data_IF_485773378905
#
_entry.id   IF_485773378905
#
_cell.length_a   1.000
_cell.length_b   1.000
_cell.length_c   1.000
_cell.angle_alpha   90.00
_cell.angle_beta   90.00
_cell.angle_gamma   90.00
#
_symmetry.space_group_name_H-M   'P 1'
#
loop_
_entity.id
_entity.type
_entity.pdbx_description
1 polymer ?
#
# COMPACT_ATOMS: atom_id res chain seq x y z
N UNK A 1 8.00 -11.27 9.28
CA UNK A 1 7.48 -10.86 9.20
C UNK A 1 6.69 -10.99 7.45
N UNK A 2 5.13 -11.09 7.90
CA UNK A 2 4.77 -12.01 6.50
C UNK A 2 4.33 -10.63 5.63
N UNK A 3 4.17 -10.81 3.98
CA UNK A 3 4.20 -10.11 2.94
C UNK A 3 3.06 -9.03 3.20
N UNK A 4 2.66 -8.62 3.23
CA UNK A 4 1.31 -7.57 2.74
C UNK A 4 1.16 -7.99 1.34
N UNK A 5 0.17 -8.71 1.21
CA UNK A 5 0.19 -8.83 0.18
C UNK A 5 -0.89 -8.22 -0.63
N UNK A 6 -0.61 -6.73 -1.26
CA UNK A 6 -1.03 -5.80 -2.22
C UNK A 6 -2.76 -6.49 -2.77
N UNK A 7 -2.24 -7.12 -3.44
CA UNK A 7 -3.37 -8.55 -3.98
C UNK A 7 -4.41 -8.99 -3.41
N UNK A 8 -4.15 -9.26 -2.20
CA UNK A 8 -5.34 -9.83 -1.36
C UNK A 8 -5.88 -9.03 -0.41
N UNK A 9 -6.01 -7.73 -0.60
CA UNK A 9 -6.52 -6.73 -0.12
C UNK A 9 -7.98 -6.84 -0.39
N UNK A 10 -8.85 -6.85 -0.22
CA UNK A 10 -10.60 -6.62 -0.87
C UNK A 10 -10.66 -5.39 -1.43
N UNK A 11 -11.16 -5.56 -2.60
CA UNK A 11 -11.43 -4.05 -3.08
C UNK A 11 -11.79 -2.82 -1.95
N UNK A 12 -11.36 -1.66 -1.60
CA UNK A 12 -11.34 -0.66 -1.23
C UNK A 12 -10.67 -0.32 -0.39
N UNK A 13 -10.06 1.03 0.92
CA UNK A 13 -9.47 1.59 1.70
C UNK A 13 -9.42 1.28 2.79
N UNK A 14 -8.16 0.42 3.55
CA UNK A 14 -8.43 0.18 4.77
C UNK A 14 -7.46 1.03 5.36
N UNK A 15 -7.70 1.97 6.25
CA UNK A 15 -7.77 3.25 6.70
C UNK A 15 -6.91 2.51 8.25
N UNK A 16 -8.44 1.64 8.75
CA UNK A 16 -7.98 0.87 10.31
C UNK A 16 -6.49 0.12 10.40
N UNK A 17 -6.58 -0.98 9.59
CA UNK A 17 -5.33 -1.91 9.03
C UNK A 17 -4.09 -1.16 9.09
N UNK A 18 -4.40 0.11 8.25
CA UNK A 18 -2.74 0.38 7.60
C UNK A 18 -2.06 1.05 8.96
N UNK A 19 -3.24 1.78 9.91
CA UNK A 19 -3.21 2.63 11.10
C UNK A 19 -2.34 1.31 11.92
N UNK A 20 -3.17 0.25 12.13
CA UNK A 20 -2.95 -1.02 13.22
C UNK A 20 -1.25 -1.46 12.49
N UNK A 21 -1.08 -1.43 11.11
CA UNK A 21 0.14 -1.95 10.85
C UNK A 21 1.15 -0.63 11.15
N UNK A 22 1.06 0.48 10.99
CA UNK A 22 1.73 1.41 11.32
C UNK A 22 2.07 1.40 13.01
N UNK A 23 1.37 1.04 13.74
CA UNK A 23 1.48 0.92 15.25
C UNK A 23 2.53 -0.56 15.43
N UNK A 24 2.17 -1.75 15.16
CA UNK A 24 2.77 -2.62 14.74
C UNK A 24 4.69 -2.26 14.74
N UNK A 25 4.98 -1.62 13.38
CA UNK A 25 5.69 -1.47 13.19
C UNK A 25 6.43 -0.56 14.17
N UNK A 26 6.29 0.35 14.65
CA UNK A 26 6.75 1.54 15.33
C UNK A 26 6.83 1.16 16.46
N UNK A 27 5.78 0.89 17.60
CA UNK A 27 5.97 0.42 18.99
C UNK A 27 7.15 -0.12 19.68
N UNK A 28 8.11 -0.80 18.46
CA UNK A 28 9.40 -1.22 19.39
C UNK A 28 10.77 -0.05 19.04
N UNK A 29 10.05 0.78 18.32
CA UNK A 29 11.46 1.83 17.91
C UNK A 29 11.75 2.67 18.90
N UNK A 30 13.25 2.55 19.17
CA UNK A 30 13.89 3.40 20.06
C UNK A 30 13.81 4.85 19.94
N UNK A 31 13.30 5.42 19.03
CA UNK A 31 13.20 6.70 18.25
C UNK A 31 12.49 7.98 19.04
N UNK A 32 12.78 8.38 19.82
CA UNK A 32 12.11 9.79 20.38
C UNK A 32 11.34 10.51 19.58
N UNK A 33 10.76 10.28 18.26
CA UNK A 33 10.03 10.82 17.53
C UNK A 33 9.31 9.62 16.66
N UNK A 34 8.05 9.38 17.32
CA UNK A 34 7.56 8.19 15.94
C UNK A 34 6.19 8.98 15.69
N UNK A 35 6.30 8.98 13.55
CA UNK A 35 5.65 9.65 12.83
C UNK A 35 5.20 8.82 11.65
N UNK A 36 3.92 8.33 11.52
CA UNK A 36 3.53 8.06 10.43
C UNK A 36 2.56 9.27 9.84
N UNK A 37 2.82 8.98 8.48
CA UNK A 37 1.93 9.60 7.07
C UNK A 37 1.62 8.96 6.37
N UNK A 38 -0.21 8.76 6.49
CA UNK A 38 -1.26 8.13 5.82
C UNK A 38 -1.72 9.08 4.41
N UNK A 39 -1.92 8.43 3.30
CA UNK A 39 -1.90 8.69 2.15
C UNK A 39 -3.37 8.21 1.40
N UNK A 40 -3.99 8.78 1.40
CA UNK A 40 -5.27 8.25 0.83
C UNK A 40 -6.12 9.38 0.04
N UNK A 41 -6.55 8.77 -1.33
CA UNK A 41 -7.32 9.64 -1.97
C UNK A 41 -9.28 9.11 -1.46
N UNK A 42 -9.41 8.13 -0.87
CA UNK A 42 -10.94 8.31 -0.42
C UNK A 42 -11.72 7.57 0.75
N UNK A 43 -12.58 7.68 1.40
CA UNK A 43 -13.28 7.04 2.00
C UNK A 43 -13.02 5.91 2.65
N UNK A 44 -13.11 5.22 3.87
CA UNK A 44 -12.79 3.93 4.42
C UNK A 44 -13.58 3.02 4.00
N UNK A 45 -13.40 2.19 3.05
CA UNK A 45 -14.56 1.55 2.63
C UNK A 45 -14.21 0.33 2.56
N UNK A 46 -13.22 -0.32 3.14
CA UNK A 46 -12.98 -2.11 3.58
C UNK A 46 -12.35 -1.82 4.90
N UNK A 47 -12.14 -2.86 5.39
CA UNK A 47 -11.44 -3.44 6.79
C UNK A 47 -12.22 -3.41 7.73
N UNK A 48 -11.87 -4.67 9.07
CA UNK A 48 -12.99 -5.12 9.90
C UNK A 48 -12.70 -4.02 10.92
N UNK A 49 -10.95 -3.17 10.74
CA UNK A 49 -10.78 -2.40 11.92
C UNK A 49 -11.05 -1.10 11.95
N UNK A 50 -11.85 -0.46 12.86
CA UNK A 50 -12.36 1.52 12.78
C UNK A 50 -11.00 1.79 12.87
N UNK A 51 -11.16 3.10 11.57
CA UNK A 51 -9.60 3.44 12.14
C UNK A 51 -9.26 4.49 12.85
N UNK A 52 -10.90 5.12 14.06
CA UNK A 52 -10.68 5.60 15.08
C UNK A 52 -10.19 5.17 16.32
N UNK A 53 -10.59 3.72 16.38
CA UNK A 53 -9.74 3.54 17.50
C UNK A 53 -8.32 2.71 16.83
N UNK A 54 -8.00 2.55 15.62
CA UNK A 54 -6.09 2.48 15.42
C UNK A 54 -5.46 3.42 15.86
N UNK A 55 -6.86 4.46 15.38
CA UNK A 55 -5.53 6.06 15.66
C UNK A 55 -5.66 6.42 17.36
N UNK A 56 -6.89 5.63 18.00
CA UNK A 56 -6.15 5.57 19.69
C UNK A 56 -5.06 4.71 20.24
N UNK A 57 -5.03 3.60 19.70
CA UNK A 57 -3.78 2.59 19.44
C UNK A 57 -2.75 3.67 19.67
N UNK A 58 -2.42 4.30 18.37
CA UNK A 58 -1.31 4.96 17.96
C UNK A 58 -0.96 6.09 18.39
N UNK A 59 -1.76 6.88 19.46
CA UNK A 59 -1.71 7.65 20.23
C UNK A 59 -1.43 7.58 21.72
N UNK A 60 -1.84 6.36 21.96
CA UNK A 60 -1.12 5.56 23.50
C UNK A 60 0.31 5.37 23.40
N UNK A 61 0.94 5.27 21.88
CA UNK A 61 2.12 4.36 21.57
C UNK A 61 2.83 5.44 21.15
N UNK A 62 2.40 6.67 21.20
CA UNK A 62 2.75 8.27 21.34
C UNK A 62 3.27 8.23 19.86
N UNK A 63 2.91 7.79 18.53
CA UNK A 63 2.69 7.87 17.48
C UNK A 63 2.12 9.10 16.74
N UNK A 64 2.44 9.98 16.00
CA UNK A 64 1.91 10.89 15.54
C UNK A 64 1.39 10.66 14.01
N UNK A 65 0.30 11.25 14.04
CA UNK A 65 -0.22 10.69 12.26
C UNK A 65 -0.60 11.92 12.10
N UNK A 66 0.26 11.86 10.60
CA UNK A 66 -0.39 13.04 9.45
C UNK A 66 -1.13 12.60 8.66
N UNK A 67 -2.20 12.92 8.28
CA UNK A 67 -3.01 12.18 7.11
C UNK A 67 -3.27 13.28 6.09
N UNK A 68 -2.85 12.77 5.00
CA UNK A 68 -2.33 13.48 3.42
C UNK A 68 -4.39 12.77 2.70
N UNK A 69 -4.98 13.77 2.42
CA UNK A 69 -6.21 13.53 1.66
C UNK A 69 -5.82 13.29 0.20
N UNK A 70 -5.67 12.74 -0.72
CA UNK A 70 -5.12 12.82 -2.39
C UNK A 70 -6.23 13.02 -3.18
N UNK A 71 -6.66 14.40 -3.83
CA UNK A 71 -7.61 14.54 -4.51
C UNK A 71 -8.28 16.15 -4.52
N UNK A 72 -8.99 16.40 -5.79
CA UNK A 72 -9.83 17.24 -6.01
C UNK A 72 -11.23 17.94 -4.46
N UNK A 73 -10.93 18.63 -3.45
CA UNK A 73 -12.07 18.83 -3.17
C UNK A 73 -13.54 19.09 -3.76
N UNK A 74 -13.81 19.00 -4.84
CA UNK A 74 -15.13 19.07 -5.49
C UNK A 74 -15.33 18.76 -6.80
N UNK A 75 -14.82 17.48 -7.05
CA UNK A 75 -14.26 17.26 -8.47
C UNK A 75 -15.32 16.17 -8.88
N UNK A 76 -16.00 15.74 -9.97
CA UNK A 76 -16.70 14.34 -10.27
C UNK A 76 -15.76 13.78 -10.82
N UNK A 77 -15.01 12.19 -10.38
CA UNK A 77 -14.81 11.96 -10.98
C UNK A 77 -15.01 10.58 -11.38
N UNK A 78 -14.61 10.35 -12.95
CA UNK A 78 -14.73 9.37 -13.61
C UNK A 78 -14.59 8.04 -13.05
N UNK A 79 -15.70 7.26 -13.05
CA UNK A 79 -15.25 6.15 -12.20
C UNK A 79 -15.86 4.87 -13.36
N UNK A 80 -15.31 4.30 -13.31
CA UNK A 80 -15.49 2.78 -14.65
C UNK A 80 -16.63 2.02 -13.90
N UNK A 81 -17.71 2.29 -14.33
CA UNK A 81 -19.02 0.69 -13.72
C UNK A 81 -19.01 0.74 -15.34
N UNK A 82 -18.87 -1.27 -14.84
CA UNK A 82 -19.67 -2.09 -15.51
C UNK A 82 -21.04 -2.18 -15.84
N UNK A 83 -21.65 -1.82 -17.19
CA UNK A 83 -23.01 -1.90 -17.59
C UNK A 83 -24.02 -3.13 -17.28
N UNK A 84 -25.32 -2.99 -17.25
CA UNK A 84 -25.59 -4.13 -17.24
C UNK A 84 -25.35 -5.15 -18.70
N UNK A 85 -25.09 -6.28 -19.16
CA UNK A 85 -24.89 -7.41 -19.98
C UNK A 85 -25.98 -6.50 -21.22
N UNK A 86 -25.53 -6.13 -22.39
CA UNK A 86 -25.88 -5.99 -23.47
C UNK A 86 -27.02 -7.29 -23.55
N UNK A 87 -28.45 -7.04 -23.53
CA UNK A 87 -29.61 -8.27 -24.00
C UNK A 87 -29.27 -9.09 -25.46
N UNK A 88 -28.47 -8.15 -26.70
CA UNK A 88 -28.39 -9.22 -27.66
C UNK A 88 -26.96 -9.68 -27.76
N UNK A 89 -25.74 -9.11 -27.22
CA UNK A 89 -24.71 -9.29 -27.02
C UNK A 89 -23.76 -10.27 -25.76
N UNK A 90 -24.65 -9.94 -24.87
CA UNK A 90 -24.11 -11.00 -23.99
C UNK A 90 -22.69 -10.38 -23.21
N UNK A 91 -22.02 -9.22 -23.91
CA UNK A 91 -20.99 -8.26 -23.18
C UNK A 91 -21.37 -7.08 -22.12
N UNK A 92 -20.62 -7.16 -21.03
CA UNK A 92 -20.77 -5.74 -20.90
C UNK A 92 -19.71 -5.04 -20.88
N UNK A 93 -20.12 -3.52 -21.44
CA UNK A 93 -19.31 -2.71 -21.69
C UNK A 93 -18.89 -2.12 -20.19
N UNK A 94 -17.59 -1.45 -20.18
CA UNK A 94 -16.87 -0.03 -19.44
C UNK A 94 -17.41 1.08 -19.09
N UNK A 95 -18.69 1.54 -18.44
CA UNK A 95 -18.86 3.02 -19.04
C UNK A 95 -18.70 3.98 -17.67
N UNK A 96 -17.76 4.96 -17.90
CA UNK A 96 -17.14 6.03 -17.72
C UNK A 96 -18.28 7.31 -16.87
N UNK A 97 -18.78 6.54 -15.18
CA UNK A 97 -19.89 7.86 -14.96
C UNK A 97 -19.29 8.81 -13.98
N UNK A 98 -19.77 9.76 -13.85
CA UNK A 98 -19.04 10.98 -13.18
C UNK A 98 -19.93 10.74 -11.53
N UNK A 99 -18.86 10.71 -11.05
CA UNK A 99 -19.27 10.44 -9.55
C UNK A 99 -18.71 11.24 -8.37
N UNK A 100 -19.98 12.24 -7.33
CA UNK A 100 -19.12 12.93 -6.34
C UNK A 100 -18.20 12.04 -5.30
N UNK A 101 -17.54 11.61 -5.20
CA UNK A 101 -16.44 10.80 -4.52
C UNK A 101 -15.95 12.02 -3.16
N UNK A 102 -16.03 11.98 -2.44
CA UNK A 102 -15.62 13.05 -1.27
C UNK A 102 -14.69 12.60 -0.68
N UNK A 103 -13.67 13.14 -0.43
CA UNK A 103 -12.54 12.15 0.62
C UNK A 103 -13.17 12.78 1.87
N UNK A 104 -13.13 11.84 2.75
CA UNK A 104 -13.54 11.91 4.18
C UNK A 104 -12.77 12.97 5.18
N UNK A 105 -12.64 14.42 4.66
CA UNK A 105 -12.10 15.00 5.60
C UNK A 105 -12.06 15.44 6.87
N UNK A 106 -13.32 15.01 7.45
CA UNK A 106 -13.70 14.59 8.84
C UNK A 106 -13.13 13.77 9.38
N UNK A 107 -13.08 12.29 8.74
CA UNK A 107 -12.44 11.25 9.57
C UNK A 107 -10.96 11.57 9.30
N UNK A 108 -10.22 11.87 8.78
CA UNK A 108 -8.86 12.13 8.52
C UNK A 108 -8.03 13.14 8.98
N UNK A 109 -9.02 14.41 9.54
CA UNK A 109 -8.75 15.14 10.07
C UNK A 109 -8.62 14.97 11.97
N UNK A 110 -10.13 13.87 12.19
CA UNK A 110 -10.29 13.40 13.43
C UNK A 110 -9.47 12.65 14.19
N UNK A 111 -8.10 11.41 13.15
CA UNK A 111 -7.09 10.96 13.27
C UNK A 111 -6.12 11.83 13.41
N UNK A 112 -5.51 12.69 12.58
CA UNK A 112 -4.48 13.36 12.95
C UNK A 112 -5.10 14.17 14.24
N UNK A 113 -5.83 14.66 14.50
CA UNK A 113 -5.80 15.45 16.23
C UNK A 113 -6.01 14.90 17.02
N UNK A 114 -6.05 13.50 16.58
CA UNK A 114 -6.34 12.60 17.80
C UNK A 114 -4.69 12.29 18.45
N UNK A 115 -3.87 11.83 17.15
CA UNK A 115 -2.64 11.64 17.68
C UNK A 115 -1.76 12.51 17.47
N UNK A 116 -1.99 13.87 17.38
CA UNK A 116 -0.83 14.96 17.25
C UNK A 116 -0.40 15.32 16.27
N UNK A 117 -1.20 14.99 14.83
CA UNK A 117 -0.10 15.66 13.67
C UNK A 117 -1.09 16.36 12.92
N UNK A 118 -1.01 16.10 12.03
CA UNK A 118 -2.21 17.11 11.14
C UNK A 118 -2.18 17.05 9.42
N UNK A 119 -3.36 16.97 9.31
CA UNK A 119 -4.33 17.07 8.07
C UNK A 119 -3.98 17.76 6.79
N UNK A 120 -3.67 17.42 5.96
CA UNK A 120 -3.29 18.08 4.59
C UNK A 120 -4.04 17.65 3.37
N UNK A 121 -4.00 18.61 2.29
CA UNK A 121 -5.22 17.98 1.19
C UNK A 121 -3.84 18.57 0.02
N UNK A 122 -3.49 17.77 -0.61
CA UNK A 122 -3.24 17.10 -1.50
C UNK A 122 -3.91 17.53 -3.36
N UNK A 123 -3.70 18.55 -4.04
CA UNK A 123 -4.19 18.58 -5.32
C UNK A 123 -3.52 18.39 -6.55
N UNK A 124 -2.34 18.02 -6.14
CA UNK A 124 -1.00 18.07 -7.22
C UNK A 124 0.24 17.09 -6.76
N UNK A 125 0.87 17.00 -7.07
CA UNK A 125 1.99 16.13 -7.21
C UNK A 125 3.00 16.98 -6.49
N UNK A 126 2.95 18.46 -6.81
CA UNK A 126 3.78 19.30 -6.22
C UNK A 126 3.25 20.05 -4.80
N UNK A 127 2.42 19.84 -4.57
CA UNK A 127 2.00 20.17 -3.23
C UNK A 127 1.93 19.20 -2.27
N UNK A 128 1.91 17.32 -2.67
CA UNK A 128 2.15 16.54 -2.05
C UNK A 128 3.83 16.80 -1.73
N UNK A 129 4.56 16.86 -2.23
CA UNK A 129 6.22 17.03 -2.29
C UNK A 129 6.49 18.74 -1.52
N UNK A 130 5.41 19.41 -1.10
CA UNK A 130 5.82 20.55 -0.34
C UNK A 130 5.02 20.21 1.41
N UNK A 131 3.96 19.26 0.94
CA UNK A 131 3.39 18.74 2.90
C UNK A 131 4.20 17.91 2.85
N UNK A 132 5.10 17.18 2.60
CA UNK A 132 6.20 16.09 3.13
C UNK A 132 7.72 16.88 3.88
N UNK A 133 8.08 17.50 2.91
CA UNK A 133 8.99 18.92 3.29
C UNK A 133 8.72 19.80 4.83
N UNK A 134 7.07 20.42 4.78
CA UNK A 134 6.51 20.55 6.01
C UNK A 134 6.74 19.79 7.09
N UNK A 135 6.33 18.56 6.99
CA UNK A 135 6.44 17.29 8.02
C UNK A 135 7.48 17.41 8.28
N UNK A 136 8.72 17.27 7.14
CA UNK A 136 10.20 16.92 7.65
C UNK A 136 10.49 18.07 8.64
N UNK A 137 10.45 19.31 8.15
CA UNK A 137 10.60 20.54 9.01
C UNK A 137 10.44 20.38 10.47
N UNK A 138 8.79 20.12 11.20
CA UNK A 138 7.66 20.24 12.31
C UNK A 138 8.45 18.59 12.84
N UNK A 139 9.33 17.71 12.38
CA UNK A 139 10.00 16.55 12.83
C UNK A 139 11.13 15.83 12.53
N UNK A 140 12.27 17.10 13.24
CA UNK A 140 13.27 17.05 12.71
C UNK A 140 14.15 16.23 13.51
N UNK A 141 13.84 14.82 14.05
CA UNK A 141 14.11 14.35 14.84
C UNK A 141 15.16 13.27 13.47
N UNK A 142 16.59 12.72 13.34
CA UNK A 142 16.82 12.23 12.67
C UNK A 142 16.30 10.86 12.27
N UNK A 143 15.40 11.18 11.12
CA UNK A 143 14.87 9.60 10.55
C UNK A 143 15.52 8.43 10.11
N UNK A 144 15.55 7.96 11.42
CA UNK A 144 16.51 5.99 11.06
C UNK A 144 15.48 5.47 10.11
N UNK A 145 15.64 5.78 8.72
CA UNK A 145 15.20 5.12 7.90
C UNK A 145 15.53 3.77 7.78
N UNK A 146 14.58 2.65 8.44
CA UNK A 146 14.41 1.40 8.29
C UNK A 146 14.04 1.43 6.92
N UNK A 147 14.69 1.54 5.75
CA UNK A 147 14.24 1.21 3.88
C UNK A 147 14.13 -0.50 4.33
N UNK A 148 12.90 -1.14 4.06
CA UNK A 148 12.45 -1.93 4.34
C UNK A 148 12.81 -2.36 2.31
N UNK A 149 13.81 -2.84 1.70
CA UNK A 149 13.73 -2.90 -0.08
C UNK A 149 13.62 -4.48 0.54
N UNK A 150 12.65 -5.18 -0.20
CA UNK A 150 12.28 -6.58 -0.85
C UNK A 150 12.90 -6.49 -1.94
N UNK A 151 14.02 -7.76 -1.72
CA UNK A 151 14.63 -8.04 -3.54
C UNK A 151 13.83 -9.34 -3.09
N UNK A 152 13.30 -9.54 -4.51
CA UNK A 152 12.70 -10.53 -5.06
C UNK A 152 13.80 -11.45 -5.96
N UNK A 153 14.67 -12.47 -5.70
CA UNK A 153 15.48 -13.55 -6.46
C UNK A 153 14.98 -14.52 -7.28
N UNK A 154 14.65 -13.34 -8.85
CA UNK A 154 14.26 -13.98 -10.15
C UNK A 154 15.04 -15.34 -10.59
N UNK A 155 16.42 -14.97 -10.53
CA UNK A 155 17.41 -16.08 -11.10
C UNK A 155 17.30 -17.63 -10.50
N UNK A 156 16.29 -18.04 -9.52
CA UNK A 156 16.41 -19.24 -9.06
C UNK A 156 15.64 -20.50 -10.41
N UNK A 157 14.74 -20.06 -10.91
CA UNK A 157 14.60 -20.42 -12.19
C UNK A 157 14.92 -20.88 -13.56
N UNK A 158 16.01 -19.38 -13.28
CA UNK A 158 17.77 -19.43 -14.45
C UNK A 158 18.76 -20.43 -13.71
N UNK A 159 18.85 -20.94 -12.70
CA UNK A 159 20.19 -21.57 -12.09
C UNK A 159 19.62 -23.04 -12.43
N UNK A 160 17.75 -23.44 -12.38
CA UNK A 160 17.47 -24.80 -12.48
C UNK A 160 17.60 -25.16 -13.78
N UNK A 161 17.49 -24.02 -14.94
CA UNK A 161 17.66 -24.17 -16.14
C UNK A 161 18.69 -24.54 -16.54
N UNK A 162 19.10 -23.39 -16.17
CA UNK A 162 21.07 -23.49 -16.83
C UNK A 162 21.57 -25.17 -16.23
N UNK A 163 21.37 -25.19 -14.95
CA UNK A 163 21.75 -27.06 -14.41
C UNK A 163 21.40 -28.10 -15.11
N UNK A 164 20.08 -27.95 -15.45
CA UNK A 164 19.31 -29.09 -16.59
C UNK A 164 19.87 -28.93 -17.84
N UNK A 165 20.30 -27.81 -18.47
CA UNK A 165 21.41 -27.93 -19.58
C UNK A 165 22.43 -28.83 -19.15
N UNK A 166 23.46 -28.69 -18.57
CA UNK A 166 24.67 -28.92 -18.11
C UNK A 166 24.80 -30.70 -17.47
N UNK A 167 24.31 -30.86 -17.27
CA UNK A 167 23.97 -32.42 -16.66
C UNK A 167 23.16 -33.55 -18.31
N UNK A 168 22.03 -32.62 -19.15
CA UNK A 168 21.83 -33.57 -19.73
C UNK A 168 22.96 -34.24 -20.90
N UNK A 169 23.85 -33.48 -20.99
CA UNK A 169 25.10 -34.81 -21.69
C UNK A 169 25.46 -35.38 -21.16
N UNK A 170 25.64 -35.58 -19.64
CA UNK A 170 26.24 -37.18 -18.48
C UNK A 170 25.40 -38.19 -18.97
N UNK A 171 23.28 -37.39 -18.63
CA UNK A 171 22.69 -38.56 -18.97
C UNK A 171 22.85 -39.24 -19.76
N UNK A 172 23.27 -38.21 -21.14
CA UNK A 172 23.17 -39.05 -22.41
C UNK A 172 23.98 -40.13 -23.11
N UNK A 173 25.43 -39.63 -21.81
CA UNK A 173 26.41 -40.81 -21.78
C UNK A 173 26.24 -41.72 -21.21
N UNK A 174 25.51 -42.10 -20.12
CA UNK A 174 25.58 -43.07 -19.35
C UNK A 174 24.26 -43.57 -19.75
N UNK A 175 23.40 -43.45 -20.22
CA UNK A 175 22.58 -44.03 -21.44
C UNK A 175 22.92 -45.24 -22.34
N UNK A 176 24.42 -44.28 -23.25
CA UNK A 176 25.07 -45.02 -24.41
C UNK A 176 26.30 -46.04 -23.58
N UNK A 177 26.99 -46.06 -22.24
CA UNK A 177 27.41 -46.87 -21.97
C UNK A 177 26.84 -47.89 -20.87
N UNK A 178 25.67 -47.87 -21.12
CA UNK A 178 24.37 -49.27 -20.52
C UNK A 178 24.10 -50.01 -21.66
N UNK A 179 24.04 -49.34 -22.99
CA UNK A 179 23.33 -49.74 -23.73
C UNK A 179 24.32 -50.45 -25.13
N UNK A 180 25.29 -50.69 -24.30
CA UNK A 180 26.39 -51.37 -25.43
C UNK A 180 26.40 -53.02 -24.35
N UNK A 181 25.97 -54.14 -24.72
CA UNK A 181 26.23 -55.35 -24.03
C UNK A 181 27.80 -56.08 -24.13
#
# INVERSE_FOLDING_TARGET
VDEIQLNALPDGTAIGVALANAASRLKDSQAKSKVAVLVTDGINNAGEIDPLSAAAVCEGLGIKVYTVGVGGSKGLVNVPMPTPPNPLTGRSEMRYVQMLLPVDETLLRSIAQRTGGRFFLATDPQSLRQIFREIDRLEKTPLQIRRYVRYQEVFPPLVWSALGLLLLPFATTFLRVTAEP
#
